data_IF_767974188985
#
_entry.id   IF_767974188985
#
_cell.length_a   1.000
_cell.length_b   1.000
_cell.length_c   1.000
_cell.angle_alpha   90.00
_cell.angle_beta   90.00
_cell.angle_gamma   90.00
#
_symmetry.space_group_name_H-M   'P 1'
#
loop_
_entity.id
_entity.type
_entity.pdbx_description
1 polymer ?
#
# COMPACT_ATOMS: atom_id res chain seq x y z
N UNK A 1 12.27 -1.11 7.79
CA UNK A 1 10.93 -2.34 6.93
C UNK A 1 11.35 -2.53 5.77
N UNK A 2 11.76 -3.92 5.42
CA UNK A 2 11.51 -4.79 4.35
C UNK A 2 10.75 -5.21 4.31
N UNK A 3 10.22 -5.47 2.77
CA UNK A 3 8.94 -6.34 2.58
C UNK A 3 9.50 -7.44 1.52
N UNK A 4 9.12 -8.75 1.56
CA UNK A 4 9.03 -9.74 0.29
C UNK A 4 8.01 -9.43 -0.52
N UNK A 5 7.82 -9.18 -1.94
CA UNK A 5 7.18 -9.74 -2.78
C UNK A 5 6.88 -11.21 -2.94
N UNK A 6 5.31 -11.29 -4.02
CA UNK A 6 5.26 -12.39 -4.33
C UNK A 6 6.05 -13.50 -5.20
N UNK A 7 6.64 -12.32 -5.85
CA UNK A 7 7.80 -12.59 -6.59
C UNK A 7 9.28 -13.14 -6.45
N UNK A 8 9.69 -12.82 -5.14
CA UNK A 8 10.19 -12.83 -4.28
C UNK A 8 11.50 -11.84 -3.83
N UNK A 9 11.48 -10.66 -4.60
CA UNK A 9 11.95 -9.34 -4.76
C UNK A 9 11.98 -8.98 -3.43
N UNK A 10 12.96 -8.02 -3.41
CA UNK A 10 12.74 -7.33 -1.90
C UNK A 10 12.59 -5.92 -2.21
N UNK A 11 11.62 -5.02 -1.44
CA UNK A 11 11.51 -3.65 -1.63
C UNK A 11 11.21 -2.86 0.01
N UNK A 12 11.66 -1.90 -0.41
CA UNK A 12 11.97 -1.02 0.96
C UNK A 12 10.65 -0.09 0.50
N UNK A 13 10.41 0.70 1.68
CA UNK A 13 8.85 1.42 1.70
C UNK A 13 9.60 2.54 1.36
N UNK A 14 9.34 3.77 0.88
CA UNK A 14 9.28 4.94 0.41
C UNK A 14 8.95 5.65 2.02
N UNK A 15 7.66 5.17 2.52
CA UNK A 15 7.24 5.94 3.48
C UNK A 15 6.13 5.31 3.74
N UNK A 16 5.74 5.64 5.08
CA UNK A 16 4.25 5.05 5.29
C UNK A 16 3.22 6.35 5.49
N UNK A 17 2.14 6.46 5.15
CA UNK A 17 1.07 7.25 5.55
C UNK A 17 0.43 6.48 6.67
N UNK A 18 0.24 7.35 7.92
CA UNK A 18 -0.91 6.91 9.03
C UNK A 18 -2.29 7.55 9.50
N UNK A 19 -3.10 7.42 9.55
CA UNK A 19 -4.73 7.72 10.17
C UNK A 19 -5.05 8.34 9.01
N UNK A 20 -5.12 7.41 7.69
CA UNK A 20 -5.89 7.84 6.68
C UNK A 20 -7.18 7.36 6.58
N UNK A 21 -8.12 8.43 6.55
CA UNK A 21 -9.70 7.46 6.04
C UNK A 21 -10.16 7.22 4.86
N UNK A 22 -10.11 5.73 4.45
CA UNK A 22 -10.72 5.39 3.35
C UNK A 22 -11.90 5.55 3.08
N UNK A 23 -12.63 5.75 2.24
CA UNK A 23 -14.18 5.55 1.72
C UNK A 23 -14.34 4.07 0.94
N UNK A 24 -14.74 3.32 1.41
CA UNK A 24 -15.57 2.17 0.88
C UNK A 24 -16.82 2.13 0.56
N UNK A 25 -17.11 2.50 -0.88
CA UNK A 25 -18.75 2.77 -1.10
C UNK A 25 -19.46 3.79 0.16
N UNK A 26 -19.81 3.85 1.08
CA UNK A 26 -20.70 4.55 1.74
C UNK A 26 -19.91 5.06 2.93
N UNK A 27 -19.01 3.87 3.70
CA UNK A 27 -18.25 3.64 4.83
C UNK A 27 -16.66 4.24 4.83
N UNK A 28 -17.00 5.21 6.09
CA UNK A 28 -15.22 5.22 6.24
C UNK A 28 -14.69 4.52 7.41
N UNK A 29 -13.35 3.97 6.83
CA UNK A 29 -12.40 3.22 8.06
C UNK A 29 -11.00 3.96 7.56
N UNK A 30 -10.68 4.07 9.22
CA UNK A 30 -9.12 4.28 9.61
C UNK A 30 -8.27 3.37 9.20
N UNK A 31 -7.36 3.75 8.24
CA UNK A 31 -6.17 2.71 7.74
C UNK A 31 -5.17 3.82 7.79
N UNK A 32 -3.69 2.49 7.95
CA UNK A 32 -2.52 2.92 7.74
C UNK A 32 -2.45 2.44 6.30
N UNK A 33 -1.39 3.17 5.26
CA UNK A 33 -0.58 2.54 3.85
C UNK A 33 0.86 2.70 4.48
N UNK A 34 1.19 1.52 3.23
CA UNK A 34 2.82 1.76 3.21
C UNK A 34 3.21 2.23 1.72
N UNK A 35 3.84 2.99 0.94
CA UNK A 35 4.14 3.76 0.27
C UNK A 35 5.19 2.57 -0.34
N UNK A 36 5.07 2.03 -1.65
CA UNK A 36 6.15 1.27 -2.10
C UNK A 36 6.70 2.30 -3.71
N UNK A 37 7.91 2.44 -3.60
CA UNK A 37 8.85 2.70 -5.00
C UNK A 37 8.87 1.60 -6.16
N UNK A 38 7.94 1.48 -7.03
CA UNK A 38 7.90 0.32 -7.71
C UNK A 38 8.13 1.34 -9.19
N UNK A 39 8.80 0.63 -10.30
CA UNK A 39 8.96 0.80 -11.72
C UNK A 39 7.37 1.50 -11.96
N UNK A 40 7.59 2.67 -13.26
CA UNK A 40 6.66 3.40 -13.46
C UNK A 40 5.80 2.37 -14.11
N UNK A 41 4.84 1.49 -13.36
CA UNK A 41 3.58 1.11 -13.96
C UNK A 41 2.31 1.65 -14.09
N UNK A 42 1.64 2.02 -15.70
CA UNK A 42 1.07 2.56 -16.36
C UNK A 42 -0.58 2.59 -15.08
N UNK A 43 -0.67 1.95 -14.31
CA UNK A 43 -1.64 1.82 -13.01
C UNK A 43 -0.95 1.96 -11.95
N UNK A 44 -1.26 2.58 -10.63
CA UNK A 44 -0.79 2.44 -9.37
C UNK A 44 -1.80 1.72 -9.03
N UNK A 45 -1.69 0.51 -8.64
CA UNK A 45 -2.26 0.29 -8.21
C UNK A 45 -2.50 0.22 -6.27
N UNK A 46 -3.53 0.62 -6.53
CA UNK A 46 -3.69 0.24 -4.44
C UNK A 46 -3.93 -1.13 -4.04
N UNK A 47 -2.99 -1.71 -3.46
CA UNK A 47 -2.92 -2.83 -2.40
C UNK A 47 -3.82 -3.14 -1.24
N UNK A 48 -5.07 -3.78 -0.96
CA UNK A 48 -5.38 -3.87 0.26
C UNK A 48 -5.13 -5.44 0.74
N UNK A 49 -4.43 -4.93 1.61
CA UNK A 49 -4.33 -6.74 2.69
C UNK A 49 -5.45 -7.24 2.96
N UNK A 50 -5.23 -8.96 2.81
CA UNK A 50 -6.28 -9.57 3.90
C UNK A 50 -6.46 -9.40 5.30
N UNK A 51 -7.87 -9.74 5.86
CA UNK A 51 -8.35 -9.28 7.37
C UNK A 51 -6.77 -10.71 7.92
#
# INVERSE_FOLDING_TARGET
MTFTLADRSITYPYGALEDVLVKVNDLLFPTDFVILDMDEDSEVPLLLGRP
#
